data_IF_797371175830
#
_entry.id   IF_797371175830
#
_cell.length_a   1.000
_cell.length_b   1.000
_cell.length_c   1.000
_cell.angle_alpha   90.00
_cell.angle_beta   90.00
_cell.angle_gamma   90.00
#
_symmetry.space_group_name_H-M   'P 1'
#
loop_
_entity.id
_entity.type
_entity.pdbx_description
1 polymer ?
#
# COMPACT_ATOMS: atom_id res chain seq x y z
N UNK A 1 1.06 -20.05 13.51
CA UNK A 1 0.61 -20.47 12.43
C UNK A 1 1.16 -19.52 11.02
N UNK A 2 1.96 -19.62 9.93
CA UNK A 2 2.32 -19.63 8.49
C UNK A 2 1.00 -19.93 7.51
N UNK A 3 -0.10 -19.23 7.78
CA UNK A 3 -1.26 -19.65 7.04
C UNK A 3 -0.44 -19.39 5.28
N UNK A 4 -0.32 -20.65 4.46
CA UNK A 4 0.25 -20.57 3.24
C UNK A 4 -0.34 -19.22 2.21
N UNK A 5 0.87 -18.72 1.61
CA UNK A 5 0.95 -17.33 0.86
C UNK A 5 -0.20 -18.00 -0.12
N UNK A 6 -1.34 -17.54 -0.47
CA UNK A 6 -2.22 -17.68 -1.44
C UNK A 6 -2.03 -16.74 -2.53
N UNK A 7 -1.02 -17.40 -3.63
CA UNK A 7 -0.84 -15.76 -4.67
C UNK A 7 -2.39 -16.67 -5.61
N UNK A 8 -3.31 -15.44 -5.10
CA UNK A 8 -4.55 -14.83 -5.84
C UNK A 8 -3.79 -14.28 -7.50
N UNK A 9 -3.48 -15.30 -8.81
CA UNK A 9 -3.61 -15.01 -9.88
C UNK A 9 -5.09 -14.71 -10.14
N UNK A 10 -5.74 -13.44 -9.98
CA UNK A 10 -6.79 -12.77 -10.49
C UNK A 10 -6.69 -12.22 -11.70
N UNK A 11 -7.75 -12.22 -12.59
CA UNK A 11 -7.83 -12.05 -14.14
C UNK A 11 -6.78 -10.62 -14.67
N UNK A 12 -6.73 -9.83 -13.97
CA UNK A 12 -6.19 -8.03 -14.02
C UNK A 12 -5.05 -7.81 -13.53
N UNK A 13 -3.67 -8.60 -13.79
CA UNK A 13 -2.39 -8.17 -13.99
C UNK A 13 -2.27 -7.59 -12.56
N UNK A 14 -2.90 -7.25 -11.88
CA UNK A 14 -2.48 -6.67 -10.42
C UNK A 14 -1.64 -7.42 -9.46
N UNK A 15 -0.41 -7.46 -8.91
CA UNK A 15 0.45 -7.81 -7.75
C UNK A 15 -0.35 -7.46 -6.89
N UNK A 16 -0.07 -8.83 -5.77
CA UNK A 16 -0.39 -8.57 -4.61
C UNK A 16 0.96 -8.56 -3.58
N UNK A 17 1.30 -7.80 -2.89
CA UNK A 17 2.31 -7.70 -2.26
C UNK A 17 2.12 -7.39 -0.40
N UNK A 18 2.37 -7.92 0.40
CA UNK A 18 2.16 -8.01 1.67
C UNK A 18 2.82 -8.44 2.93
N UNK A 19 3.12 -7.74 3.89
CA UNK A 19 3.79 -8.25 4.89
C UNK A 19 2.67 -8.46 6.00
N UNK A 20 3.77 -8.89 7.68
CA UNK A 20 3.25 -9.35 8.45
C UNK A 20 1.67 -8.50 8.95
N UNK A 21 0.74 -9.64 9.13
CA UNK A 21 -0.63 -8.57 8.96
C UNK A 21 -0.74 -7.81 9.94
N UNK A 22 -0.43 -7.49 10.87
CA UNK A 22 -0.13 -6.41 12.13
C UNK A 22 0.73 -5.41 12.14
N UNK A 23 1.63 -5.54 11.25
CA UNK A 23 2.83 -4.63 10.78
C UNK A 23 2.51 -3.27 9.76
N UNK A 24 2.36 -1.98 9.69
CA UNK A 24 2.07 -0.81 8.85
C UNK A 24 2.32 -1.35 7.45
N UNK A 25 1.93 -1.23 6.85
CA UNK A 25 2.46 -1.32 5.25
C UNK A 25 1.87 -0.49 4.26
N UNK A 26 2.46 0.27 3.57
CA UNK A 26 1.82 0.74 2.65
C UNK A 26 2.43 0.95 1.23
N UNK A 27 1.92 0.99 0.25
CA UNK A 27 2.72 0.66 -1.51
C UNK A 27 2.28 2.21 -2.28
N UNK A 28 2.99 2.75 -2.67
CA UNK A 28 2.47 3.80 -3.94
C UNK A 28 3.63 2.92 -5.03
N UNK A 29 2.31 2.81 -5.84
CA UNK A 29 2.71 2.52 -7.53
C UNK A 29 1.96 3.65 -8.28
N UNK A 30 3.15 4.72 -8.72
CA UNK A 30 2.15 6.03 -9.39
C UNK A 30 1.78 6.60 -8.62
N UNK A 31 -0.08 6.64 -9.19
CA UNK A 31 -0.92 7.62 -8.70
C UNK A 31 -2.16 6.56 -7.83
N UNK A 32 -1.81 4.64 -7.90
CA UNK A 32 -2.37 4.14 -6.59
C UNK A 32 -1.28 3.75 -5.79
N UNK A 33 -2.31 4.60 -4.54
CA UNK A 33 -1.76 4.42 -3.00
C UNK A 33 -2.55 2.88 -2.05
N UNK A 34 -1.92 2.15 -1.81
CA UNK A 34 -2.64 0.71 -0.81
C UNK A 34 -2.10 1.16 0.42
N UNK A 35 -2.73 0.20 1.14
CA UNK A 35 -2.24 0.22 2.46
C UNK A 35 -2.90 -1.27 2.97
N UNK A 36 -2.24 -2.31 3.91
CA UNK A 36 -3.10 -3.55 4.25
C UNK A 36 -3.34 -3.94 5.03
N UNK A 37 -3.43 -2.87 6.11
CA UNK A 37 -4.56 -3.20 7.33
C UNK A 37 -4.75 -1.96 8.11
N UNK A 38 -5.55 -1.71 9.08
CA UNK A 38 -6.26 -0.76 9.86
C UNK A 38 -5.00 0.23 11.28
N UNK A 39 -3.67 -0.59 10.85
CA UNK A 39 -2.18 0.12 11.59
C UNK A 39 -1.85 1.04 10.72
N UNK A 40 -1.98 0.64 8.67
CA UNK A 40 -1.46 1.33 7.73
C UNK A 40 -2.22 2.92 7.84
N UNK A 41 -3.54 3.18 8.64
CA UNK A 41 -4.29 4.28 8.35
C UNK A 41 -3.50 5.76 8.08
N UNK A 42 -2.86 5.71 9.15
CA UNK A 42 -1.87 6.76 9.59
C UNK A 42 -1.32 7.29 8.36
N UNK A 43 -0.18 6.40 8.24
CA UNK A 43 0.70 5.88 7.13
C UNK A 43 0.03 6.46 5.85
N UNK A 44 -0.91 5.26 5.56
CA UNK A 44 -1.29 5.74 4.10
C UNK A 44 -1.95 7.39 4.23
N UNK A 45 -2.33 7.89 5.10
CA UNK A 45 -3.11 9.14 5.08
C UNK A 45 -1.70 10.37 4.40
N UNK A 46 -0.84 9.72 5.05
CA UNK A 46 0.39 10.68 4.51
C UNK A 46 0.92 10.81 3.71
N UNK A 47 1.01 9.45 2.66
CA UNK A 47 1.33 9.11 1.18
C UNK A 47 0.85 10.08 0.40
N UNK A 48 -0.51 10.13 0.39
CA UNK A 48 -0.90 10.70 -1.24
C UNK A 48 -0.85 12.41 -0.84
N UNK A 49 -0.40 12.93 0.57
CA UNK A 49 -0.19 14.40 0.77
C UNK A 49 1.13 14.66 0.48
N UNK A 50 2.01 13.73 0.53
CA UNK A 50 2.93 13.79 0.59
C UNK A 50 3.22 13.82 -1.36
N UNK A 51 2.48 12.96 -1.72
CA UNK A 51 2.74 12.50 -3.50
C UNK A 51 2.33 13.79 -3.83
N UNK A 52 1.11 14.56 -3.67
CA UNK A 52 0.41 15.99 -3.82
C UNK A 52 1.67 16.74 -3.88
N UNK A 53 2.35 17.20 -2.76
CA UNK A 53 3.04 18.06 -2.67
C UNK A 53 4.29 18.10 -3.62
N UNK A 54 4.79 16.57 -4.03
CA UNK A 54 5.83 16.22 -5.09
C UNK A 54 4.90 16.92 -6.10
N UNK A 55 3.66 16.95 -6.66
CA UNK A 55 3.36 16.70 -7.90
C UNK A 55 3.34 18.69 -8.12
N UNK A 56 2.75 18.84 -7.12
CA UNK A 56 2.43 20.44 -6.44
C UNK A 56 3.61 21.55 -6.94
N UNK A 57 4.67 20.68 -6.47
CA UNK A 57 6.41 21.54 -6.48
C UNK A 57 6.06 22.46 -4.96
N UNK A 58 5.23 21.35 -4.24
CA UNK A 58 5.24 22.17 -2.91
C UNK A 58 6.06 21.79 -1.68
N UNK A 59 7.01 20.27 -2.23
CA UNK A 59 8.12 19.70 -1.25
C UNK A 59 9.64 20.49 -1.95
#
# INVERSE_FOLDING_TARGET
MSKGKVVVIGSNAARIDNRSDFEPYVIENRELITGQNPRSDHPIAKAPIAALDRKLGLA
#
